data_IF_676138806146
#
_entry.id   IF_676138806146
#
_cell.length_a   1.000
_cell.length_b   1.000
_cell.length_c   1.000
_cell.angle_alpha   90.00
_cell.angle_beta   90.00
_cell.angle_gamma   90.00
#
_symmetry.space_group_name_H-M   'P 1'
#
loop_
_entity.id
_entity.type
_entity.pdbx_description
1 polymer ?
#
# COMPACT_ATOMS: atom_id res chain seq x y z
N UNK A 1 -4.23 -29.05 -15.68
CA UNK A 1 -4.40 -28.80 -14.73
C UNK A 1 -4.92 -27.37 -14.73
N UNK A 2 -5.44 -26.81 -13.92
CA UNK A 2 -5.45 -25.02 -13.14
C UNK A 2 -4.01 -24.96 -12.60
N UNK A 3 -3.17 -24.48 -13.36
CA UNK A 3 -1.77 -23.66 -12.46
C UNK A 3 -2.37 -23.13 -10.86
N UNK A 4 -1.86 -24.06 -9.86
CA UNK A 4 -1.90 -23.77 -8.61
C UNK A 4 -1.01 -22.27 -8.46
N UNK A 5 -1.74 -21.27 -8.71
CA UNK A 5 -0.66 -19.88 -8.70
C UNK A 5 -0.14 -19.95 -7.04
N UNK A 6 -0.39 -20.63 -6.16
CA UNK A 6 0.19 -20.58 -5.22
C UNK A 6 1.32 -21.10 -4.96
N UNK A 7 1.54 -22.01 -6.05
CA UNK A 7 2.93 -22.67 -6.36
C UNK A 7 3.86 -21.38 -7.01
N UNK A 8 3.28 -20.71 -7.48
CA UNK A 8 4.32 -19.47 -8.08
C UNK A 8 4.79 -18.44 -7.79
N UNK A 9 5.74 -18.94 -6.31
CA UNK A 9 6.50 -17.94 -5.40
C UNK A 9 5.48 -17.77 -4.43
N UNK A 10 4.88 -17.46 -3.75
CA UNK A 10 3.87 -17.54 -2.91
C UNK A 10 3.71 -16.14 -2.00
N UNK A 11 3.95 -15.19 -3.56
CA UNK A 11 3.11 -14.04 -3.42
C UNK A 11 1.92 -13.69 -3.85
N UNK A 12 0.71 -13.09 -2.88
CA UNK A 12 -0.68 -12.68 -3.04
C UNK A 12 -1.20 -11.46 -2.50
N UNK A 13 -2.12 -11.03 -3.24
CA UNK A 13 -2.48 -9.80 -2.66
C UNK A 13 -3.76 -9.56 -2.02
N UNK A 14 -4.34 -9.11 -0.97
CA UNK A 14 -5.47 -8.63 -0.32
C UNK A 14 -6.72 -9.23 -1.19
N UNK A 15 -6.98 -8.93 -2.64
CA UNK A 15 -8.10 -9.41 -3.43
C UNK A 15 -8.02 -11.07 -3.67
N UNK A 16 -6.62 -11.22 -3.77
CA UNK A 16 -6.31 -12.76 -3.78
C UNK A 16 -5.94 -13.50 -2.92
N UNK A 17 -6.26 -13.86 -1.52
CA UNK A 17 -5.28 -14.61 -0.79
C UNK A 17 -5.81 -16.09 -0.66
N UNK A 18 -4.37 -16.47 -0.32
CA UNK A 18 -4.56 -18.05 -0.87
C UNK A 18 -5.66 -19.32 0.71
N UNK A 19 -6.70 -18.60 0.44
CA UNK A 19 -7.82 -19.56 1.60
C UNK A 19 -7.75 -20.49 1.81
N UNK A 20 -7.31 -21.36 0.82
CA UNK A 20 -8.28 -22.80 0.69
C UNK A 20 -6.60 -23.18 0.84
N UNK A 21 -5.36 -23.05 0.83
CA UNK A 21 -4.27 -23.11 0.99
C UNK A 21 -4.02 -23.09 2.61
N UNK A 22 -3.98 -22.16 3.09
CA UNK A 22 -4.26 -21.92 4.45
C UNK A 22 -4.78 -22.72 5.20
N UNK A 23 -6.18 -22.63 4.82
CA UNK A 23 -7.01 -23.96 5.04
C UNK A 23 -6.49 -25.54 5.39
N UNK A 24 -5.90 -25.73 4.10
CA UNK A 24 -5.72 -27.22 3.67
C UNK A 24 -4.42 -27.65 4.71
N UNK A 25 -3.64 -26.39 4.56
CA UNK A 25 -1.82 -26.70 5.36
C UNK A 25 -1.90 -26.16 6.50
N UNK A 26 -2.71 -25.55 7.30
CA UNK A 26 -2.13 -24.66 8.53
C UNK A 26 -3.87 -25.17 9.29
N UNK A 27 -4.89 -25.30 8.59
CA UNK A 27 -6.11 -25.23 9.29
C UNK A 27 -6.39 -23.96 9.80
N UNK A 28 -5.94 -23.29 8.96
CA UNK A 28 -6.29 -21.43 9.37
C UNK A 28 -7.63 -21.13 8.16
N UNK A 29 -8.75 -20.70 8.35
CA UNK A 29 -9.61 -20.34 8.07
C UNK A 29 -9.78 -18.62 8.34
N UNK A 30 -8.72 -17.56 7.73
CA UNK A 30 -9.73 -16.04 8.60
C UNK A 30 -10.29 -15.34 7.39
N UNK A 31 -11.33 -14.89 8.15
CA UNK A 31 -12.49 -14.45 7.79
C UNK A 31 -11.89 -12.81 7.20
N UNK A 32 -13.02 -11.75 6.59
CA UNK A 32 -12.92 -11.13 6.08
C UNK A 32 -12.40 -9.49 6.97
N UNK A 33 -13.11 -10.15 8.08
CA UNK A 33 -12.23 -9.09 9.30
C UNK A 33 -11.18 -9.09 9.66
N UNK A 34 -10.24 -10.34 9.73
CA UNK A 34 -9.28 -10.41 9.77
C UNK A 34 -8.33 -9.80 8.74
N UNK A 35 -8.85 -10.23 7.41
CA UNK A 35 -7.56 -9.70 6.35
C UNK A 35 -8.69 -7.98 6.12
N UNK A 36 -8.97 -7.71 6.44
CA UNK A 36 -9.18 -5.76 6.40
C UNK A 36 -8.59 -5.51 7.76
N UNK A 37 -8.22 -6.03 8.72
CA UNK A 37 -7.21 -6.09 9.85
C UNK A 37 -5.84 -5.60 9.88
N UNK A 38 -5.30 -6.81 8.89
CA UNK A 38 -4.13 -7.27 8.25
C UNK A 38 -3.79 -5.98 7.32
N UNK A 39 -4.91 -5.72 6.48
CA UNK A 39 -4.46 -4.88 5.11
C UNK A 39 -4.65 -3.26 6.08
N UNK A 40 -5.57 -2.81 6.69
CA UNK A 40 -5.14 -1.34 7.27
C UNK A 40 -4.38 -1.26 8.62
N UNK A 41 -3.87 -2.47 9.03
CA UNK A 41 -2.71 -2.52 9.83
C UNK A 41 -1.46 -2.10 8.87
N UNK A 42 -1.44 -2.67 7.62
CA UNK A 42 -0.17 -2.85 6.74
C UNK A 42 0.54 -1.12 6.70
N UNK A 43 1.45 -0.65 6.25
CA UNK A 43 1.36 0.67 6.35
C UNK A 43 2.40 0.88 5.18
N UNK A 44 2.83 1.87 4.30
CA UNK A 44 3.91 2.52 3.61
C UNK A 44 4.14 3.71 4.41
N UNK A 45 5.55 3.94 4.63
CA UNK A 45 6.18 4.63 4.99
C UNK A 45 7.20 5.67 4.46
N UNK A 46 7.18 6.48 4.14
CA UNK A 46 8.48 7.69 3.44
C UNK A 46 7.38 9.15 3.13
N UNK A 47 7.99 9.18 2.02
CA UNK A 47 7.35 11.06 1.95
C UNK A 47 6.01 10.56 0.88
N UNK A 48 4.79 11.48 1.12
CA UNK A 48 3.63 11.09 0.01
C UNK A 48 3.81 10.59 -1.10
N UNK A 49 5.03 11.14 -1.83
CA UNK A 49 5.41 10.60 -3.31
C UNK A 49 6.49 9.90 -3.40
N UNK A 50 7.23 9.42 -2.07
CA UNK A 50 8.16 8.73 -2.43
C UNK A 50 8.25 7.74 -1.23
N UNK A 51 7.32 6.41 -0.77
CA UNK A 51 7.71 6.04 0.29
C UNK A 51 9.01 4.87 0.10
N UNK A 52 9.56 4.72 1.20
CA UNK A 52 10.90 3.86 0.93
C UNK A 52 11.08 2.92 2.16
N UNK A 53 9.80 3.10 3.20
CA UNK A 53 9.83 1.89 4.01
C UNK A 53 8.08 0.92 4.22
N UNK A 54 8.15 0.12 4.80
CA UNK A 54 6.97 -0.51 5.74
C UNK A 54 7.21 -0.16 6.70
N UNK A 55 5.51 -0.13 7.39
CA UNK A 55 5.37 0.22 9.15
C UNK A 55 3.83 -0.60 9.26
N UNK A 56 3.60 -0.71 10.45
CA UNK A 56 1.96 -1.07 10.74
C UNK A 56 1.98 -0.18 11.99
N UNK A 57 0.60 -0.20 11.79
CA UNK A 57 -0.44 0.20 12.88
C UNK A 57 -0.42 -0.82 14.25
N UNK A 58 -0.06 -0.62 15.60
CA UNK A 58 0.00 -1.56 16.55
C UNK A 58 -0.76 -1.12 17.94
N UNK A 59 -1.64 -0.06 17.37
CA UNK A 59 -2.34 0.60 18.56
C UNK A 59 -3.45 1.28 17.56
N UNK A 60 -5.23 1.07 18.70
CA UNK A 60 -6.05 2.32 17.99
C UNK A 60 -6.25 3.55 17.79
N UNK A 61 -5.05 4.16 18.85
CA UNK A 61 -4.56 5.24 19.14
C UNK A 61 -3.48 6.01 17.67
N UNK A 62 -3.01 5.39 16.76
CA UNK A 62 -2.04 5.68 15.86
C UNK A 62 -0.59 5.26 15.83
N UNK A 63 -0.17 4.18 17.04
CA UNK A 63 1.06 4.17 17.44
C UNK A 63 1.80 3.17 16.10
N UNK A 64 2.91 3.49 15.92
CA UNK A 64 3.05 2.79 14.55
C UNK A 64 4.65 2.28 14.91
N UNK A 65 4.48 1.03 14.18
CA UNK A 65 6.32 0.65 14.40
C UNK A 65 6.53 0.01 13.01
N UNK A 66 8.14 0.51 12.91
CA UNK A 66 9.28 0.33 11.81
C UNK A 66 9.90 -0.19 12.10
N UNK A 67 11.20 -0.27 11.15
CA UNK A 67 12.30 -0.58 11.16
C UNK A 67 12.91 0.87 11.34
N UNK A 68 14.43 0.43 12.85
CA UNK A 68 14.98 1.47 12.95
C UNK A 68 15.69 2.42 11.85
N UNK A 69 16.47 2.21 10.91
CA UNK A 69 16.91 2.14 9.50
C UNK A 69 15.74 2.73 8.84
N UNK A 70 14.37 2.68 8.61
CA UNK A 70 13.16 3.52 8.03
C UNK A 70 13.55 5.25 8.59
N UNK A 71 13.50 5.19 9.43
CA UNK A 71 13.63 6.78 10.05
C UNK A 71 15.20 7.29 10.85
N UNK A 72 15.93 6.69 10.66
CA UNK A 72 17.08 6.88 11.51
C UNK A 72 18.01 8.58 10.54
N UNK A 73 18.10 8.50 9.46
CA UNK A 73 18.68 9.84 8.95
C UNK A 73 17.38 11.06 9.67
N UNK A 74 16.33 11.04 9.65
CA UNK A 74 15.44 11.54 9.98
C UNK A 74 15.30 11.98 11.75
N UNK A 75 15.67 11.36 12.23
CA UNK A 75 16.01 11.73 13.11
C UNK A 75 16.77 12.44 13.90
N UNK A 76 17.90 12.10 13.34
CA UNK A 76 19.18 12.93 13.08
C UNK A 76 18.74 14.57 12.72
N UNK A 77 18.00 14.68 11.92
CA UNK A 77 17.49 16.13 11.73
C UNK A 77 16.30 16.75 12.87
N UNK A 78 15.94 15.87 13.36
CA UNK A 78 14.73 16.63 14.36
C UNK A 78 15.53 16.19 16.51
N UNK A 79 16.53 15.72 16.74
CA UNK A 79 17.08 15.21 17.78
C UNK A 79 17.72 16.46 18.52
N UNK A 80 18.01 17.66 17.59
CA UNK A 80 18.45 18.83 17.84
C UNK A 80 20.02 18.58 18.73
N UNK A 81 20.46 19.41 20.08
CA UNK A 81 21.42 18.77 21.18
C UNK A 81 21.98 17.49 21.77
N UNK A 82 20.68 16.70 21.25
CA UNK A 82 20.41 15.32 21.80
C UNK A 82 21.06 14.20 20.85
N UNK A 83 21.97 13.41 21.37
CA UNK A 83 22.05 12.30 20.48
C UNK A 83 21.32 10.88 20.68
N UNK A 84 19.62 11.14 19.81
CA UNK A 84 18.93 10.02 19.92
C UNK A 84 19.25 9.14 19.21
N UNK A 85 20.03 8.95 18.40
CA UNK A 85 20.55 8.15 16.99
C UNK A 85 21.16 7.02 18.14
N UNK A 86 22.17 7.38 18.99
CA UNK A 86 23.32 6.49 20.30
C UNK A 86 22.66 6.49 21.40
N UNK A 87 21.37 7.26 21.76
CA UNK A 87 21.18 7.51 23.18
C UNK A 87 19.64 6.57 23.34
N UNK A 88 18.94 6.93 22.07
CA UNK A 88 17.36 6.54 22.20
C UNK A 88 16.36 7.68 22.21
N UNK A 89 15.32 7.58 22.51
CA UNK A 89 14.15 8.87 22.82
C UNK A 89 13.14 8.19 22.81
N UNK A 90 12.54 8.50 24.09
CA UNK A 90 11.15 8.20 24.17
C UNK A 90 9.73 8.85 25.23
N UNK A 91 9.36 9.35 23.84
CA UNK A 91 8.31 9.83 24.74
C UNK A 91 7.81 9.87 25.78
N UNK A 92 7.12 10.13 26.90
CA UNK A 92 6.17 10.32 27.63
C UNK A 92 4.87 10.13 27.94
N UNK A 93 4.25 10.71 26.79
CA UNK A 93 3.12 11.09 26.42
C UNK A 93 2.66 11.96 25.14
N UNK A 94 1.90 11.91 24.60
CA UNK A 94 1.74 12.60 23.29
C UNK A 94 2.07 13.93 22.80
N UNK A 95 2.81 14.56 23.70
CA UNK A 95 3.30 16.07 23.94
C UNK A 95 4.56 15.92 23.78
N UNK A 96 4.80 15.05 24.38
CA UNK A 96 6.55 14.95 24.22
C UNK A 96 6.77 14.04 22.66
N UNK A 97 6.10 13.61 21.78
CA UNK A 97 6.24 12.67 20.42
C UNK A 97 6.33 14.31 19.60
N UNK A 98 8.35 13.66 18.80
CA UNK A 98 8.53 14.98 17.66
C UNK A 98 7.97 14.52 16.47
N UNK A 99 7.30 15.00 15.96
CA UNK A 99 7.08 15.20 13.95
C UNK A 99 8.24 15.15 13.59
N UNK A 100 8.93 14.67 12.71
CA UNK A 100 9.69 14.38 11.72
C UNK A 100 8.69 15.30 10.42
N UNK A 101 9.19 16.31 9.82
CA UNK A 101 8.66 17.31 9.35
C UNK A 101 8.49 16.18 7.16
N UNK A 102 7.63 16.02 6.72
CA UNK A 102 7.52 15.28 5.76
C UNK A 102 7.50 13.82 5.68
N UNK A 103 7.69 13.13 6.55
CA UNK A 103 7.15 11.74 7.13
C UNK A 103 5.89 11.85 7.19
N UNK A 104 5.10 10.55 6.50
CA UNK A 104 3.69 10.07 6.33
C UNK A 104 3.75 9.04 6.68
N UNK A 105 2.81 8.34 6.89
CA UNK A 105 2.47 6.89 6.75
C UNK A 105 0.94 6.79 5.15
N UNK A 106 1.03 5.92 4.61
CA UNK A 106 0.11 5.45 3.71
C UNK A 106 -0.72 4.13 4.17
N UNK A 107 -1.85 4.32 4.43
CA UNK A 107 -2.64 3.32 4.35
C UNK A 107 -3.94 2.90 3.67
N UNK A 108 -3.43 1.50 3.21
CA UNK A 108 -4.41 1.15 1.90
C UNK A 108 -5.92 0.77 2.69
N UNK A 109 -6.84 1.82 2.31
CA UNK A 109 -8.11 1.86 2.64
C UNK A 109 -8.72 1.08 1.42
N UNK A 110 -8.66 1.02 0.41
CA UNK A 110 -9.93 0.30 -0.84
C UNK A 110 -8.28 0.16 -1.78
N UNK A 111 -8.92 -0.71 -2.27
CA UNK A 111 -8.68 -1.50 -4.05
C UNK A 111 -9.56 -2.63 -4.72
N UNK A 112 -9.86 -2.53 -6.02
CA UNK A 112 -10.90 -3.08 -6.61
C UNK A 112 -10.10 -3.57 -8.03
N UNK A 113 -10.84 -4.82 -8.51
CA UNK A 113 -10.34 -5.15 -9.59
C UNK A 113 -10.86 -3.83 -10.98
N UNK A 114 -10.36 -3.46 -11.75
CA UNK A 114 -10.38 -2.67 -12.93
C UNK A 114 -10.14 -3.07 -14.03
N UNK A 115 -9.67 -4.39 -14.19
CA UNK A 115 -8.68 -4.90 -15.71
C UNK A 115 -10.27 -4.77 -16.51
N UNK A 116 -10.89 -5.11 -16.34
CA UNK A 116 -12.28 -4.89 -17.66
C UNK A 116 -12.19 -3.45 -18.19
N UNK A 117 -11.78 -2.58 -16.84
CA UNK A 117 -12.75 -0.78 -17.20
C UNK A 117 -10.98 -0.73 -17.99
N UNK A 118 -9.50 -0.70 -17.72
CA UNK A 118 -8.61 -0.79 -18.78
C UNK A 118 -8.49 -1.29 -19.74
N UNK A 119 -8.80 -2.42 -19.97
CA UNK A 119 -8.96 -3.71 -21.49
C UNK A 119 -10.03 -2.53 -22.33
N UNK A 120 -11.15 -1.66 -21.53
CA UNK A 120 -11.71 -1.47 -22.60
C UNK A 120 -11.71 -0.46 -23.95
N UNK A 121 -12.14 -0.77 -25.28
CA UNK A 121 -11.50 -0.48 -26.35
C UNK A 121 -10.53 -1.38 -27.00
N UNK A 122 -9.70 -2.10 -26.58
CA UNK A 122 -8.91 -2.79 -27.09
C UNK A 122 -9.71 -3.71 -27.85
N UNK A 123 -9.06 -3.73 -29.32
CA UNK A 123 -9.29 -5.00 -30.58
C UNK A 123 -8.08 -5.61 -30.20
N UNK A 124 -8.32 -6.86 -30.65
CA UNK A 124 -7.27 -7.80 -30.81
C UNK A 124 -6.53 -7.23 -32.45
N UNK A 125 -7.10 -6.99 -32.97
CA UNK A 125 -6.14 -5.96 -34.27
C UNK A 125 -5.28 -5.00 -33.71
N UNK A 126 -5.67 -4.19 -32.76
CA UNK A 126 -4.71 -3.18 -32.06
C UNK A 126 -3.39 -3.67 -32.25
N UNK A 127 -2.28 -2.78 -32.32
CA UNK A 127 -0.67 -3.11 -32.77
C UNK A 127 -0.59 -2.69 -30.88
N UNK A 128 1.06 -3.01 -30.70
CA UNK A 128 1.44 -2.93 -29.52
C UNK A 128 1.47 -1.27 -29.62
N UNK A 129 1.43 -0.12 -29.95
CA UNK A 129 1.49 0.90 -29.57
C UNK A 129 0.22 1.54 -28.98
N UNK A 130 -0.74 1.00 -29.90
CA UNK A 130 -2.26 1.35 -29.89
C UNK A 130 -2.57 0.98 -28.66
N UNK A 131 -2.59 -0.36 -27.78
CA UNK A 131 -3.03 -1.00 -27.17
C UNK A 131 -2.12 -0.30 -25.70
N UNK A 132 -0.82 0.28 -25.48
CA UNK A 132 -0.36 0.83 -25.15
C UNK A 132 -1.08 2.42 -24.48
N UNK A 133 -1.32 2.92 -25.46
CA UNK A 133 -2.05 4.40 -25.43
C UNK A 133 -3.34 4.23 -25.13
N UNK A 134 -4.00 3.24 -25.30
CA UNK A 134 -5.33 2.83 -25.10
C UNK A 134 -5.50 2.74 -23.57
N UNK A 135 -4.30 1.63 -22.84
CA UNK A 135 -4.46 1.63 -21.85
C UNK A 135 -4.26 2.79 -20.73
N UNK A 136 -3.02 3.91 -21.48
CA UNK A 136 -3.10 4.43 -20.93
C UNK A 136 -3.98 5.46 -20.43
N UNK A 137 -4.32 6.33 -21.36
CA UNK A 137 -6.04 6.35 -21.63
C UNK A 137 -6.79 6.22 -20.18
N UNK A 138 -7.56 4.75 -20.39
CA UNK A 138 -8.50 4.52 -19.55
C UNK A 138 -7.46 4.62 -18.22
N UNK A 139 -6.20 4.05 -17.76
CA UNK A 139 -6.08 4.38 -16.60
C UNK A 139 -6.31 6.33 -16.18
N UNK A 140 -5.51 6.71 -16.78
CA UNK A 140 -5.73 8.38 -16.15
C UNK A 140 -7.72 8.72 -16.66
N UNK A 141 -8.21 8.02 -17.42
CA UNK A 141 -9.68 8.10 -16.53
C UNK A 141 -10.01 8.10 -15.28
N UNK A 142 -10.16 6.39 -14.97
CA UNK A 142 -9.97 5.81 -13.61
C UNK A 142 -9.17 7.14 -12.91
N UNK A 143 -7.89 7.13 -12.39
CA UNK A 143 -7.21 8.13 -11.61
C UNK A 143 -8.14 9.72 -11.56
N UNK A 144 -8.57 10.24 -12.97
CA UNK A 144 -8.98 11.53 -12.70
C UNK A 144 -10.76 11.37 -11.75
N UNK A 145 -11.33 10.20 -12.28
CA UNK A 145 -12.74 10.08 -11.59
C UNK A 145 -12.64 9.95 -10.26
N UNK A 146 -11.21 9.08 -9.79
CA UNK A 146 -10.92 8.25 -8.32
C UNK A 146 -11.06 9.98 -7.53
N UNK A 147 -9.78 10.94 -8.18
CA UNK A 147 -9.27 11.95 -7.50
C UNK A 147 -10.31 13.00 -7.39
N UNK A 148 -11.51 13.15 -8.19
CA UNK A 148 -12.81 13.82 -7.97
C UNK A 148 -13.18 12.99 -7.09
N UNK A 149 -14.12 11.80 -6.55
CA UNK A 149 -14.83 11.49 -5.47
C UNK A 149 -13.92 11.11 -4.26
N UNK A 150 -12.69 11.28 -4.08
CA UNK A 150 -12.31 11.16 -2.97
C UNK A 150 -10.49 12.11 -3.51
N UNK A 151 -11.05 13.41 -2.77
CA UNK A 151 -9.56 14.32 -2.75
C UNK A 151 -8.84 14.50 -1.99
N UNK A 152 -8.99 14.19 -1.03
CA UNK A 152 -8.40 13.75 0.38
C UNK A 152 -7.45 12.54 0.67
N UNK A 153 -7.74 11.83 -0.48
CA UNK A 153 -6.85 10.63 -0.75
C UNK A 153 -5.78 10.49 -1.84
N UNK A 154 -4.82 9.03 -1.63
CA UNK A 154 -3.85 9.39 -2.92
C UNK A 154 -4.08 8.21 -3.75
N UNK A 155 -4.45 8.21 -4.67
CA UNK A 155 -4.52 7.20 -5.67
C UNK A 155 -3.38 7.03 -6.70
N UNK A 156 -3.85 5.09 -6.87
CA UNK A 156 -2.65 4.91 -7.84
C UNK A 156 -2.88 3.62 -8.88
N UNK A 157 -3.00 3.26 -9.81
CA UNK A 157 -3.23 2.00 -10.25
C UNK A 157 -1.95 1.29 -10.50
N UNK A 158 -2.21 -0.03 -9.81
CA UNK A 158 -1.21 -0.58 -9.83
C UNK A 158 -1.15 -1.80 -10.79
N UNK A 159 -0.36 -2.30 -11.32
CA UNK A 159 -0.93 -3.77 -12.12
C UNK A 159 0.86 -5.05 -12.02
N UNK A 160 -0.41 -5.49 -11.22
CA UNK A 160 0.17 -6.56 -10.44
C UNK A 160 0.59 -7.80 -11.39
N UNK A 161 1.17 -9.27 -11.54
CA UNK A 161 1.78 -10.36 -12.25
C UNK A 161 1.90 -9.96 -13.39
N UNK A 162 2.89 -9.09 -14.19
CA UNK A 162 3.35 -8.73 -15.39
C UNK A 162 1.81 -7.93 -16.20
N UNK A 163 0.90 -6.90 -15.45
CA UNK A 163 -0.16 -6.53 -16.29
C UNK A 163 -1.28 -7.38 -16.45
N UNK A 164 -1.40 -8.72 -16.08
CA UNK A 164 -2.33 -9.44 -16.08
C UNK A 164 -3.74 -8.81 -15.33
N UNK A 165 -3.16 -7.85 -14.10
CA UNK A 165 -4.63 -7.93 -13.48
C UNK A 165 -4.35 -6.00 -13.44
N UNK A 166 -5.56 -5.15 -13.17
CA UNK A 166 -4.81 -3.37 -12.93
C UNK A 166 -5.52 -3.11 -11.68
N UNK A 167 -5.19 -3.06 -10.68
CA UNK A 167 -6.05 -2.51 -9.62
C UNK A 167 -5.44 -0.38 -8.59
N UNK A 168 -6.48 -0.23 -8.81
CA UNK A 168 -6.77 1.41 -8.20
C UNK A 168 -6.51 1.07 -7.00
N UNK A 169 -5.46 1.31 -5.87
CA UNK A 169 -5.10 1.47 -5.17
C UNK A 169 -5.67 2.90 -4.12
N UNK A 170 -6.44 3.12 -3.20
CA UNK A 170 -6.64 4.36 -2.47
C UNK A 170 -6.18 4.50 -1.23
N UNK A 171 -5.18 5.28 -1.12
CA UNK A 171 -4.51 5.42 0.40
C UNK A 171 -4.79 6.93 0.72
N UNK A 172 -5.12 6.44 2.27
CA UNK A 172 -5.07 7.63 2.92
C UNK A 172 -3.98 7.96 3.73
N UNK A 173 -3.36 9.12 3.71
CA UNK A 173 -2.16 9.84 3.75
C UNK A 173 -2.46 10.31 5.56
N UNK A 174 -1.75 9.97 6.22
CA UNK A 174 -1.39 10.50 7.76
C UNK A 174 -0.35 10.98 7.60
N UNK A 175 0.10 12.60 8.70
CA UNK A 175 1.56 12.76 9.15
C UNK A 175 1.71 11.84 10.14
N UNK A 176 3.09 11.41 9.95
CA UNK A 176 4.23 10.76 11.37
C UNK A 176 4.99 11.97 11.52
#
# INVERSE_FOLDING_TARGET
RPVDHLALGKMWTFENPPLAYLEKEYGFKPDQKWLDSLRLGALRLGERDNPWCSASFVSPQGLIMTNHHCVRDQIAQVQGPNDWVKNGYAATGLADEVRIPGLTVQQLVAQEDVTAKVEAGIATTDDNVTIADKRKANIDAIMQAADVANADHMHQVVSPYQGAVYQPYRYRVWAA
#
